data_IF_703933818644
#
_entry.id   IF_703933818644
#
_cell.length_a   1.000
_cell.length_b   1.000
_cell.length_c   1.000
_cell.angle_alpha   90.00
_cell.angle_beta   90.00
_cell.angle_gamma   90.00
#
_symmetry.space_group_name_H-M   'P 1'
#
loop_
_entity.id
_entity.type
_entity.pdbx_description
1 polymer ?
#
# COMPACT_ATOMS: atom_id res chain seq x y z
N UNK A 1 -34.61 -0.72 34.55
CA UNK A 1 -35.01 -0.21 32.84
C UNK A 1 -33.98 1.13 32.73
N UNK A 2 -33.11 -0.06 31.76
CA UNK A 2 -31.48 1.17 31.60
C UNK A 2 -31.31 1.47 30.34
N UNK A 3 -31.81 -0.02 28.83
CA UNK A 3 -31.84 0.66 27.98
C UNK A 3 -32.93 1.15 26.83
N UNK A 4 -33.02 2.89 27.12
CA UNK A 4 -33.60 3.67 26.46
C UNK A 4 -32.55 4.17 25.28
N UNK A 5 -31.30 3.74 25.35
CA UNK A 5 -30.23 4.33 24.08
C UNK A 5 -30.86 3.65 23.14
N UNK A 6 -30.87 3.93 21.68
CA UNK A 6 -31.57 3.56 20.16
C UNK A 6 -29.79 2.57 19.91
N UNK A 7 -30.43 1.74 19.71
CA UNK A 7 -29.35 0.38 19.50
C UNK A 7 -28.47 0.96 17.96
N UNK A 8 -28.78 1.83 17.64
CA UNK A 8 -28.02 3.15 16.47
C UNK A 8 -26.94 3.20 16.90
N UNK A 9 -27.73 4.32 18.66
CA UNK A 9 -26.54 4.93 18.67
C UNK A 9 -25.17 4.26 19.39
N UNK A 10 -25.26 3.20 20.02
CA UNK A 10 -24.60 2.08 20.62
C UNK A 10 -23.70 1.61 18.89
N UNK A 11 -23.88 1.47 18.37
CA UNK A 11 -23.62 0.87 16.71
C UNK A 11 -22.14 2.52 16.09
N UNK A 12 -23.01 3.61 15.93
CA UNK A 12 -22.42 4.33 15.96
C UNK A 12 -21.23 4.73 16.55
N UNK A 13 -20.93 4.17 17.75
CA UNK A 13 -20.06 4.64 18.85
C UNK A 13 -18.65 3.29 18.17
N UNK A 14 -19.02 2.47 17.63
CA UNK A 14 -18.28 1.19 17.16
C UNK A 14 -17.35 1.05 18.41
N UNK A 15 -15.88 0.51 18.17
CA UNK A 15 -14.82 0.10 19.02
C UNK A 15 -14.65 1.31 19.95
N UNK A 16 -15.23 2.58 19.93
CA UNK A 16 -15.03 3.46 21.16
C UNK A 16 -16.18 3.58 22.56
N UNK A 17 -16.30 2.71 23.24
CA UNK A 17 -17.17 2.87 24.25
C UNK A 17 -17.31 4.08 24.68
N UNK A 18 -16.83 4.89 24.87
CA UNK A 18 -16.89 5.95 25.45
C UNK A 18 -17.45 7.38 24.40
N UNK A 19 -17.95 7.87 24.69
CA UNK A 19 -19.91 8.58 23.85
C UNK A 19 -19.30 10.27 23.28
N UNK A 20 -17.74 10.65 23.62
CA UNK A 20 -17.85 12.01 23.14
C UNK A 20 -16.13 12.06 22.10
N UNK A 21 -15.35 10.91 22.50
CA UNK A 21 -13.86 10.51 22.06
C UNK A 21 -14.32 10.24 20.49
N UNK A 22 -15.27 9.15 20.12
CA UNK A 22 -15.15 8.50 19.32
C UNK A 22 -15.61 9.25 17.81
N UNK A 23 -16.56 10.31 17.48
CA UNK A 23 -16.68 11.06 16.42
C UNK A 23 -15.37 11.95 16.09
N UNK A 24 -14.88 12.64 17.20
CA UNK A 24 -13.78 13.59 17.25
C UNK A 24 -12.32 12.90 16.90
N UNK A 25 -12.17 11.10 17.15
CA UNK A 25 -11.38 10.36 16.69
C UNK A 25 -11.85 10.17 15.43
N UNK A 26 -12.63 10.02 14.73
CA UNK A 26 -13.06 9.46 13.03
C UNK A 26 -13.08 10.78 12.82
N UNK A 27 -12.83 12.21 12.76
CA UNK A 27 -12.15 13.23 11.81
C UNK A 27 -10.75 13.44 12.09
N UNK A 28 -10.59 13.24 13.59
CA UNK A 28 -8.95 13.12 13.40
C UNK A 28 -8.20 12.00 12.48
N UNK A 29 -8.73 10.86 12.51
CA UNK A 29 -8.06 9.93 11.35
C UNK A 29 -8.21 10.37 10.11
N UNK A 30 -9.88 11.24 9.56
CA UNK A 30 -10.25 11.45 8.41
C UNK A 30 -8.92 12.16 8.04
N UNK A 31 -8.81 13.65 8.35
CA UNK A 31 -7.63 14.55 8.34
C UNK A 31 -6.74 13.95 8.57
N UNK A 32 -6.01 13.22 9.21
CA UNK A 32 -4.60 12.29 9.44
C UNK A 32 -4.57 11.92 7.67
N UNK A 33 -5.25 10.86 7.44
CA UNK A 33 -5.75 10.14 5.99
C UNK A 33 -4.97 11.23 5.10
N UNK A 34 -5.71 12.57 4.76
CA UNK A 34 -5.88 13.48 4.07
C UNK A 34 -4.19 14.37 4.06
N UNK A 35 -3.79 14.37 5.29
CA UNK A 35 -2.57 14.94 5.42
C UNK A 35 -1.28 13.98 4.97
N UNK A 36 -1.44 12.34 5.46
CA UNK A 36 -0.86 11.25 4.95
C UNK A 36 -0.75 11.71 3.37
N UNK A 37 -1.76 11.40 2.64
CA UNK A 37 -1.74 10.82 1.56
C UNK A 37 -1.24 12.10 0.97
N UNK A 38 -1.27 13.43 1.12
CA UNK A 38 -0.57 14.37 0.87
C UNK A 38 1.14 14.68 1.10
N UNK A 39 1.66 14.07 2.16
CA UNK A 39 2.75 14.05 2.48
C UNK A 39 3.41 12.95 1.20
N UNK A 40 2.64 11.74 1.37
CA UNK A 40 2.94 10.89 0.58
C UNK A 40 3.10 11.11 -0.98
N UNK A 41 2.11 12.13 -1.55
CA UNK A 41 2.34 12.57 -2.52
C UNK A 41 3.75 13.49 -3.05
N UNK A 42 4.59 14.38 -2.10
CA UNK A 42 5.48 14.96 -1.85
C UNK A 42 6.69 13.96 -2.10
N UNK A 43 6.94 13.27 -1.61
CA UNK A 43 7.48 11.90 -1.67
C UNK A 43 7.58 11.10 -2.49
N UNK A 44 6.48 11.32 -2.89
CA UNK A 44 6.36 10.69 -4.50
C UNK A 44 7.50 11.91 -5.96
N UNK A 45 6.73 13.07 -5.46
CA UNK A 45 7.24 13.86 -6.57
C UNK A 45 8.60 14.24 -6.04
N UNK A 46 9.19 13.78 -5.14
CA UNK A 46 10.78 13.57 -5.37
C UNK A 46 11.21 12.21 -6.41
N UNK A 47 10.84 11.78 -6.64
CA UNK A 47 11.21 10.69 -7.79
C UNK A 47 10.67 10.86 -9.25
N UNK A 48 10.44 12.17 -9.94
CA UNK A 48 10.14 12.52 -10.62
C UNK A 48 10.66 11.82 -11.62
N UNK A 49 11.71 12.24 -11.72
CA UNK A 49 13.01 12.06 -12.93
C UNK A 49 13.34 10.54 -12.39
N UNK A 50 12.56 9.57 -12.62
CA UNK A 50 12.83 8.14 -12.32
C UNK A 50 11.85 7.41 -12.93
N UNK A 51 11.95 6.02 -12.80
CA UNK A 51 11.20 4.76 -13.94
C UNK A 51 9.60 5.12 -13.38
N UNK A 52 9.72 5.72 -12.50
CA UNK A 52 8.19 6.08 -11.72
C UNK A 52 7.23 7.06 -12.79
N UNK A 53 8.52 7.95 -13.35
CA UNK A 53 7.10 8.84 -14.25
C UNK A 53 6.63 8.01 -15.21
N UNK A 54 7.08 6.66 -15.86
CA UNK A 54 7.05 5.90 -17.05
C UNK A 54 5.97 5.14 -16.69
N UNK A 55 6.12 3.96 -15.57
CA UNK A 55 5.61 3.02 -14.85
C UNK A 55 3.59 3.67 -14.05
N UNK A 56 3.94 4.88 -13.38
CA UNK A 56 2.96 5.45 -13.21
C UNK A 56 2.70 6.86 -13.02
N UNK A 57 2.61 7.24 -14.41
CA UNK A 57 2.39 8.91 -14.86
C UNK A 57 1.42 10.20 -13.94
N UNK A 58 0.16 9.01 -13.61
CA UNK A 58 -0.72 9.64 -12.79
C UNK A 58 -0.51 10.25 -11.51
N UNK A 59 0.43 9.87 -10.97
CA UNK A 59 1.21 10.11 -9.76
C UNK A 59 2.09 11.22 -9.70
N UNK A 60 2.42 11.04 -10.38
CA UNK A 60 3.87 12.09 -10.66
C UNK A 60 3.28 13.32 -11.43
N UNK A 61 2.51 13.70 -12.12
CA UNK A 61 1.59 14.76 -12.44
C UNK A 61 1.50 15.91 -11.39
N UNK A 62 2.09 17.58 -11.36
CA UNK A 62 1.58 18.37 -10.30
C UNK A 62 0.80 18.77 -10.27
N UNK A 63 -0.89 18.02 -10.28
CA UNK A 63 -2.18 17.97 -10.53
C UNK A 63 -2.99 17.63 -9.28
N UNK A 64 -4.22 18.15 -9.14
CA UNK A 64 -5.36 17.78 -8.16
C UNK A 64 -5.75 16.22 -8.53
N UNK A 65 -5.45 16.20 -9.97
CA UNK A 65 -5.70 14.99 -10.08
C UNK A 65 -4.87 13.76 -9.26
N UNK A 66 -3.75 13.80 -9.25
CA UNK A 66 -2.43 12.77 -8.92
C UNK A 66 -2.54 12.80 -7.06
N UNK A 67 -2.79 14.08 -6.87
CA UNK A 67 -3.05 14.06 -5.33
C UNK A 67 -4.23 12.83 -4.57
N UNK A 68 -5.65 13.28 -5.28
CA UNK A 68 -6.80 12.35 -4.98
C UNK A 68 -6.43 11.18 -5.09
N UNK A 69 -5.93 10.76 -6.73
CA UNK A 69 -5.74 9.73 -7.18
C UNK A 69 -5.11 8.99 -6.31
N UNK A 70 -3.93 9.23 -5.95
CA UNK A 70 -3.32 8.42 -4.29
C UNK A 70 -4.13 8.44 -3.13
N UNK A 71 -4.84 9.60 -2.66
CA UNK A 71 -5.37 9.38 -1.67
C UNK A 71 -6.67 8.41 -1.85
N UNK A 72 -7.38 8.19 -2.66
CA UNK A 72 -8.26 6.87 -3.18
C UNK A 72 -7.67 5.79 -3.03
N UNK A 73 -6.22 5.76 -3.00
CA UNK A 73 -5.82 3.72 -2.96
C UNK A 73 -5.25 4.17 -1.70
N UNK A 74 -4.51 5.07 -1.23
CA UNK A 74 -4.14 5.46 0.69
C UNK A 74 -5.58 5.00 1.47
N UNK A 75 -6.41 5.46 1.33
CA UNK A 75 -7.57 5.49 1.89
C UNK A 75 -8.06 3.83 2.21
N UNK A 76 -8.20 3.31 1.24
CA UNK A 76 -8.43 1.69 0.97
C UNK A 76 -7.53 1.08 2.16
N UNK A 77 -6.12 1.24 2.04
CA UNK A 77 -5.08 0.67 2.69
C UNK A 77 -4.95 0.73 4.24
N UNK A 78 -5.80 1.94 4.72
CA UNK A 78 -5.84 2.24 6.11
C UNK A 78 -7.03 2.17 6.72
N UNK A 79 -8.22 1.75 5.39
CA UNK A 79 -9.53 1.10 6.27
C UNK A 79 -9.67 -0.32 5.90
N UNK A 80 -8.88 -0.86 5.64
CA UNK A 80 -8.65 -2.17 5.85
C UNK A 80 -7.92 -2.62 6.89
N UNK A 81 -6.87 -1.77 6.86
CA UNK A 81 -6.12 -1.92 8.44
C UNK A 81 -6.91 -1.94 9.65
N UNK A 82 -7.93 -0.74 9.91
CA UNK A 82 -8.91 -0.58 10.63
C UNK A 82 -9.91 -1.62 10.40
N UNK A 83 -11.00 -2.49 9.73
CA UNK A 83 -11.38 -2.79 9.58
C UNK A 83 -10.64 -4.26 10.47
N UNK A 84 -9.30 -5.01 9.78
CA UNK A 84 -8.48 -6.08 10.53
C UNK A 84 -8.51 -5.83 12.02
N UNK A 85 -8.24 -4.92 12.25
CA UNK A 85 -7.90 -4.32 14.13
C UNK A 85 -9.16 -4.64 14.87
N UNK A 86 -10.22 -3.81 14.18
CA UNK A 86 -11.36 -3.70 15.26
C UNK A 86 -12.28 -4.64 14.64
N UNK A 87 -12.40 -5.79 14.38
CA UNK A 87 -12.79 -6.73 13.26
C UNK A 87 -13.96 -7.27 14.64
N UNK A 88 -13.46 -7.50 15.79
CA UNK A 88 -14.58 -7.50 16.55
C UNK A 88 -15.70 -6.98 17.10
N UNK A 89 -15.54 -5.78 16.61
CA UNK A 89 -16.09 -4.88 17.38
C UNK A 89 -17.26 -4.31 16.22
N UNK A 90 -16.83 -4.23 14.63
CA UNK A 90 -17.06 -3.91 13.82
C UNK A 90 -18.01 -4.43 12.67
N UNK A 91 -17.95 -6.18 13.05
CA UNK A 91 -18.64 -6.89 12.18
C UNK A 91 -19.57 -7.96 13.26
N UNK A 92 -20.16 -8.63 12.33
CA UNK A 92 -20.87 -9.97 13.72
C UNK A 92 -20.36 -10.67 14.22
N UNK A 93 -19.28 -10.13 14.53
CA UNK A 93 -18.46 -11.39 15.99
C UNK A 93 -19.72 -11.29 17.21
N UNK A 94 -20.33 -10.23 17.15
CA UNK A 94 -21.46 -9.93 18.25
C UNK A 94 -22.60 -11.32 18.30
N UNK A 95 -22.69 -11.81 17.17
CA UNK A 95 -23.84 -12.88 16.48
C UNK A 95 -23.11 -14.47 17.23
N UNK A 96 -21.52 -14.16 17.04
CA UNK A 96 -21.00 -15.58 17.40
C UNK A 96 -20.88 -15.70 18.86
N UNK A 97 -20.86 -14.54 19.81
CA UNK A 97 -20.90 -14.16 21.03
C UNK A 97 -22.25 -14.06 21.48
N UNK A 98 -23.25 -14.90 21.12
CA UNK A 98 -24.16 -14.76 21.82
C UNK A 98 -25.33 -13.54 21.76
N UNK A 99 -24.25 -12.07 21.99
CA UNK A 99 -25.18 -10.93 22.09
C UNK A 99 -26.33 -10.78 21.58
N UNK A 100 -26.20 -10.67 20.32
CA UNK A 100 -28.02 -10.63 19.86
C UNK A 100 -28.49 -11.54 20.02
N UNK A 101 -28.52 -12.89 20.53
CA UNK A 101 -29.43 -13.83 21.20
C UNK A 101 -30.24 -13.28 22.27
N UNK A 102 -29.26 -12.63 23.27
CA UNK A 102 -29.91 -11.61 24.61
C UNK A 102 -30.66 -10.70 24.03
N UNK A 103 -30.55 -9.83 23.02
CA UNK A 103 -31.20 -8.48 22.34
C UNK A 103 -32.37 -9.00 21.46
N UNK A 104 -32.62 -10.18 21.20
CA UNK A 104 -33.54 -10.47 20.44
C UNK A 104 -35.01 -11.14 21.59
N UNK A 105 -34.27 -12.01 22.51
CA UNK A 105 -34.89 -12.29 23.72
C UNK A 105 -35.85 -11.49 24.45
N UNK A 106 -34.82 -9.84 24.69
CA UNK A 106 -35.29 -8.57 25.16
C UNK A 106 -36.15 -8.33 24.08
N UNK A 107 -36.97 -8.41 22.89
CA UNK A 107 -37.71 -7.96 22.48
C UNK A 107 -37.37 -7.14 20.84
N UNK A 108 -36.10 -6.91 21.02
CA UNK A 108 -35.10 -6.38 19.82
C UNK A 108 -35.43 -6.89 18.48
N UNK A 109 -36.19 -6.59 17.29
CA UNK A 109 -36.13 -6.76 16.16
C UNK A 109 -34.70 -7.34 15.24
N UNK A 110 -34.37 -8.40 14.68
CA UNK A 110 -32.88 -8.46 14.34
C UNK A 110 -32.48 -7.97 12.67
N UNK A 111 -33.64 -7.48 12.44
CA UNK A 111 -33.74 -6.69 10.76
C UNK A 111 -33.66 -5.33 11.17
N UNK A 112 -33.91 -5.08 12.07
CA UNK A 112 -33.85 -3.13 13.00
C UNK A 112 -32.52 -3.49 13.23
N UNK A 113 -31.78 -4.27 13.81
CA UNK A 113 -30.63 -4.36 14.56
C UNK A 113 -29.37 -4.80 13.28
N UNK A 114 -29.75 -5.42 12.38
CA UNK A 114 -29.06 -5.23 10.79
C UNK A 114 -28.90 -4.24 9.98
N UNK A 115 -29.74 -3.27 10.30
CA UNK A 115 -29.79 -2.53 9.16
C UNK A 115 -28.83 -1.20 10.13
N UNK A 116 -29.49 -1.27 11.30
CA UNK A 116 -28.58 -0.36 11.91
C UNK A 116 -27.31 -0.25 12.05
N UNK A 117 -26.71 -1.56 12.18
CA UNK A 117 -25.13 -2.10 12.22
C UNK A 117 -24.84 -1.42 10.71
N UNK A 118 -25.43 -1.87 9.72
CA UNK A 118 -25.09 -1.79 8.16
C UNK A 118 -24.75 0.18 7.94
N UNK A 119 -26.19 0.84 8.48
CA UNK A 119 -25.93 2.06 8.44
C UNK A 119 -24.91 2.60 9.29
N UNK A 120 -24.79 2.44 10.34
CA UNK A 120 -23.74 2.85 11.08
C UNK A 120 -22.41 2.86 10.93
N UNK A 121 -21.89 1.71 9.98
CA UNK A 121 -20.83 1.19 9.81
C UNK A 121 -20.34 2.21 8.22
N UNK A 122 -21.69 2.32 7.15
CA UNK A 122 -21.07 2.52 6.12
C UNK A 122 -21.36 4.23 6.51
N UNK A 123 -22.20 4.79 7.17
CA UNK A 123 -22.07 6.57 7.48
C UNK A 123 -20.55 6.79 8.27
N UNK A 124 -19.87 5.65 8.75
CA UNK A 124 -18.62 5.92 9.60
C UNK A 124 -17.57 5.80 8.50
N UNK A 125 -17.32 5.56 7.20
CA UNK A 125 -16.49 4.62 6.14
C UNK A 125 -16.88 6.04 5.53
N UNK A 126 -17.72 6.46 4.58
CA UNK A 126 -18.94 7.50 4.29
C UNK A 126 -17.95 9.43 4.75
N UNK A 127 -18.20 9.16 6.35
CA UNK A 127 -17.63 9.91 6.70
C UNK A 127 -16.25 10.28 6.94
N UNK A 128 -15.16 9.37 7.19
CA UNK A 128 -13.72 8.97 7.49
C UNK A 128 -13.40 9.25 5.77
N UNK A 129 -13.81 8.97 4.58
CA UNK A 129 -13.56 9.36 3.21
C UNK A 129 -14.28 10.56 3.02
N UNK A 130 -15.18 10.83 3.28
CA UNK A 130 -14.93 12.35 2.60
C UNK A 130 -14.44 13.59 3.37
N UNK A 131 -14.44 13.36 4.66
CA UNK A 131 -13.84 14.32 5.54
C UNK A 131 -12.31 14.54 4.92
N UNK A 132 -11.11 13.00 4.56
CA UNK A 132 -9.86 13.30 4.53
C UNK A 132 -10.20 13.97 2.64
N UNK A 133 -11.09 13.54 1.53
CA UNK A 133 -11.02 13.71 0.12
C UNK A 133 -11.14 15.29 0.22
N UNK A 134 -12.03 16.18 1.27
CA UNK A 134 -11.97 17.36 1.25
C UNK A 134 -10.63 18.16 1.97
N UNK A 135 -10.21 17.36 3.08
CA UNK A 135 -8.82 17.94 3.75
C UNK A 135 -7.69 18.03 2.30
N UNK A 136 -7.92 16.89 1.58
CA UNK A 136 -6.90 16.31 0.40
C UNK A 136 -6.93 17.61 -0.98
N UNK A 137 -8.22 17.98 -0.88
CA UNK A 137 -8.27 19.45 -2.05
C UNK A 137 -7.54 20.33 -1.24
N UNK A 138 -8.13 21.30 -0.26
CA UNK A 138 -8.12 21.82 0.74
C UNK A 138 -6.33 22.05 0.59
N UNK A 139 -5.80 20.63 0.82
CA UNK A 139 -4.20 21.06 1.02
C UNK A 139 -3.63 21.19 -0.56
N UNK A 140 -3.91 20.43 -1.19
CA UNK A 140 -3.95 20.43 -3.12
C UNK A 140 -4.24 22.36 -3.21
N UNK A 141 -5.32 22.90 -2.97
CA UNK A 141 -5.38 24.66 -3.23
C UNK A 141 -4.31 24.74 -2.39
N UNK A 142 -3.70 24.68 -1.71
CA UNK A 142 -2.39 25.53 -1.16
C UNK A 142 -1.02 25.49 -2.02
N UNK A 143 -1.36 24.62 -3.13
CA UNK A 143 0.06 24.48 -3.81
C UNK A 143 -0.56 25.14 -4.97
N UNK A 144 -1.36 26.09 -5.67
CA UNK A 144 -1.65 26.83 -6.35
C UNK A 144 -1.58 25.93 -7.89
N UNK A 145 -1.94 24.48 -7.43
CA UNK A 145 -2.33 23.76 -9.25
C UNK A 145 -3.31 24.22 -9.92
N UNK A 146 -4.03 23.87 -11.10
CA UNK A 146 -5.03 24.48 -11.79
C UNK A 146 -6.16 23.75 -11.35
N UNK A 147 -6.75 24.03 -10.52
CA UNK A 147 -8.49 23.29 -10.09
C UNK A 147 -9.38 22.93 -11.36
N UNK A 148 -9.44 21.98 -11.63
CA UNK A 148 -10.31 21.59 -12.29
C UNK A 148 -11.46 20.47 -11.63
N UNK A 149 -12.63 20.93 -11.48
CA UNK A 149 -14.04 20.68 -11.04
C UNK A 149 -14.49 19.05 -11.36
N UNK A 150 -14.10 19.00 -12.74
CA UNK A 150 -15.10 18.42 -13.58
C UNK A 150 -14.67 16.28 -13.29
N UNK A 151 -13.74 16.08 -12.49
CA UNK A 151 -13.16 15.17 -12.50
C UNK A 151 -13.34 14.48 -11.08
N UNK A 152 -13.46 15.74 -10.26
CA UNK A 152 -13.46 15.40 -8.78
C UNK A 152 -15.02 14.47 -8.50
N UNK A 153 -15.93 15.08 -8.80
CA UNK A 153 -17.19 14.19 -8.42
C UNK A 153 -17.20 12.36 -9.34
N UNK A 154 -16.55 12.24 -10.02
CA UNK A 154 -16.11 10.55 -10.84
C UNK A 154 -15.07 10.19 -9.95
N UNK A 155 -14.14 10.69 -9.32
CA UNK A 155 -12.98 10.44 -8.52
C UNK A 155 -13.52 9.88 -7.17
N UNK A 156 -14.03 11.13 -7.17
CA UNK A 156 -14.85 10.93 -4.97
C UNK A 156 -15.83 9.46 -5.09
N UNK A 157 -16.36 9.11 -6.35
CA UNK A 157 -17.59 7.95 -6.59
C UNK A 157 -16.82 6.87 -6.24
N UNK A 158 -16.08 6.52 -7.61
CA UNK A 158 -14.90 5.38 -7.44
C UNK A 158 -13.78 5.47 -6.02
N UNK A 159 -14.15 6.04 -5.56
CA UNK A 159 -13.16 5.44 -4.36
C UNK A 159 -14.51 5.06 -3.22
N UNK A 160 -15.36 5.64 -3.11
CA UNK A 160 -16.43 5.56 -2.84
C UNK A 160 -17.07 4.31 -2.80
N UNK A 161 -17.40 3.91 -4.22
CA UNK A 161 -18.41 2.54 -4.33
C UNK A 161 -17.22 1.20 -3.84
N UNK A 162 -15.39 1.54 -4.16
CA UNK A 162 -14.69 0.54 -3.58
C UNK A 162 -15.05 0.48 -2.33
N UNK A 163 -14.95 1.36 -1.49
CA UNK A 163 -15.20 1.15 0.39
C UNK A 163 -16.44 0.50 0.72
N UNK A 164 -17.80 0.89 -0.20
CA UNK A 164 -18.88 0.44 0.55
C UNK A 164 -19.10 -1.09 0.06
N UNK A 165 -18.12 -1.20 -1.11
CA UNK A 165 -18.15 -3.05 -1.68
C UNK A 165 -16.87 -3.77 -0.35
N UNK A 166 -15.78 -3.08 -0.33
CA UNK A 166 -15.27 -3.72 0.88
C UNK A 166 -15.85 -4.00 2.13
N UNK A 167 -16.69 -3.09 2.76
CA UNK A 167 -17.61 -3.22 3.96
C UNK A 167 -18.69 -3.98 3.40
N UNK A 168 -19.50 -4.39 2.29
CA UNK A 168 -20.68 -5.22 2.51
C UNK A 168 -19.86 -6.96 2.30
N UNK A 169 -18.85 -6.94 1.62
CA UNK A 169 -18.18 -8.15 1.18
C UNK A 169 -17.33 -8.51 2.97
N UNK A 170 -16.83 -7.62 3.52
CA UNK A 170 -15.98 -7.89 4.90
C UNK A 170 -17.37 -8.10 5.89
N UNK A 171 -18.44 -7.53 6.01
CA UNK A 171 -19.74 -8.17 6.54
C UNK A 171 -20.10 -9.46 6.32
N UNK A 172 -20.28 -9.61 5.21
CA UNK A 172 -20.58 -11.19 4.45
C UNK A 172 -20.19 -12.25 4.77
N UNK A 173 -18.13 -12.13 4.82
CA UNK A 173 -17.86 -12.94 4.94
C UNK A 173 -17.76 -13.28 6.56
N UNK A 174 -18.06 -12.48 7.13
CA UNK A 174 -17.86 -12.47 8.44
C UNK A 174 -19.15 -12.88 9.34
N UNK A 175 -20.34 -13.56 8.32
CA UNK A 175 -20.59 -14.45 8.63
C UNK A 175 -20.69 -15.58 8.64
N UNK A 176 -19.58 -16.15 8.48
CA UNK A 176 -19.00 -17.21 7.20
C UNK A 176 -18.07 -17.38 8.48
N UNK A 177 -17.18 -16.58 8.56
CA UNK A 177 -15.93 -16.93 9.77
C UNK A 177 -16.10 -17.42 11.42
N UNK A 178 -15.41 -18.52 10.99
CA UNK A 178 -15.68 -19.70 12.56
C UNK A 178 -14.98 -18.92 13.84
N UNK A 179 -13.78 -18.20 13.41
CA UNK A 179 -12.82 -17.60 14.23
C UNK A 179 -12.54 -16.16 14.06
N UNK A 180 -12.02 -15.58 14.99
CA UNK A 180 -11.60 -13.83 14.52
C UNK A 180 -10.65 -13.90 13.84
N UNK A 181 -9.58 -14.81 13.71
CA UNK A 181 -8.62 -14.78 12.84
C UNK A 181 -9.14 -14.86 11.51
N UNK A 182 -9.83 -16.15 11.58
CA UNK A 182 -9.77 -16.37 9.90
C UNK A 182 -11.11 -15.22 9.61
N UNK A 183 -11.72 -14.68 10.29
CA UNK A 183 -12.18 -13.42 10.15
C UNK A 183 -11.68 -12.22 9.30
N UNK A 184 -10.22 -11.58 10.18
CA UNK A 184 -9.37 -10.68 9.81
C UNK A 184 -8.88 -11.15 8.34
N UNK A 185 -8.76 -12.54 8.50
CA UNK A 185 -8.16 -12.98 6.84
C UNK A 185 -9.10 -12.73 5.56
N UNK A 186 -10.31 -12.72 6.31
CA UNK A 186 -11.33 -13.13 5.08
C UNK A 186 -11.34 -11.30 5.02
N UNK A 187 -11.54 -10.24 5.74
CA UNK A 187 -11.43 -8.70 5.42
C UNK A 187 -9.87 -8.37 4.51
N UNK A 188 -8.99 -9.18 4.85
CA UNK A 188 -7.40 -8.23 3.82
C UNK A 188 -8.28 -9.19 2.59
N UNK A 189 -8.66 -10.40 2.39
CA UNK A 189 -8.59 -10.89 1.23
C UNK A 189 -9.78 -10.52 0.18
N UNK A 190 -11.02 -9.34 1.12
CA UNK A 190 -12.25 -8.72 0.20
C UNK A 190 -11.12 -7.47 -0.22
N UNK A 191 -10.44 -6.79 0.37
CA UNK A 191 -9.57 -5.73 -0.56
C UNK A 191 -8.90 -6.49 -2.09
N UNK A 192 -7.86 -7.74 -2.11
CA UNK A 192 -7.43 -8.35 -3.03
C UNK A 192 -8.70 -8.76 -3.74
N UNK A 193 -9.75 -9.30 -3.84
CA UNK A 193 -10.83 -9.32 -4.10
C UNK A 193 -11.40 -8.06 -5.48
N UNK A 194 -11.34 -7.07 -4.62
CA UNK A 194 -11.72 -5.87 -5.27
C UNK A 194 -10.92 -5.41 -5.97
N UNK A 195 -9.72 -5.17 -5.81
CA UNK A 195 -8.29 -4.99 -6.39
C UNK A 195 -8.64 -5.93 -8.04
N UNK A 196 -8.43 -7.12 -7.62
CA UNK A 196 -8.49 -8.36 -8.47
C UNK A 196 -9.72 -8.42 -9.76
N UNK A 197 -10.87 -7.66 -8.82
CA UNK A 197 -11.79 -7.24 -9.98
C UNK A 197 -11.83 -6.19 -10.70
N UNK A 198 -11.16 -5.19 -10.10
CA UNK A 198 -10.75 -3.64 -10.88
C UNK A 198 -10.01 -4.11 -11.94
N UNK A 199 -9.29 -4.53 -11.77
CA UNK A 199 -7.94 -5.05 -12.60
C UNK A 199 -8.56 -6.18 -14.11
N UNK A 200 -9.35 -6.93 -13.79
CA UNK A 200 -9.92 -8.05 -14.70
C UNK A 200 -11.32 -7.55 -15.25
N UNK A 201 -11.78 -6.41 -15.25
CA UNK A 201 -12.91 -5.51 -15.29
C UNK A 201 -12.90 -4.28 -15.75
N UNK A 202 -11.81 -3.92 -16.50
CA UNK A 202 -10.73 -2.85 -16.67
C UNK A 202 -11.36 -1.67 -16.54
N UNK A 203 -11.56 -1.44 -15.25
CA UNK A 203 -11.64 0.04 -14.57
C UNK A 203 -10.49 0.40 -14.62
N UNK A 204 -9.60 0.08 -13.80
CA UNK A 204 -8.01 1.06 -13.88
C UNK A 204 -7.74 1.46 -14.48
N UNK A 205 -7.36 1.06 -15.85
CA UNK A 205 -7.01 2.34 -16.91
C UNK A 205 -8.21 3.50 -17.16
N UNK A 206 -9.29 3.85 -16.70
CA UNK A 206 -10.58 4.53 -16.57
C UNK A 206 -10.15 5.31 -15.86
N UNK A 207 -9.82 4.61 -14.90
CA UNK A 207 -9.61 6.11 -13.54
C UNK A 207 -8.11 6.19 -13.53
N UNK A 208 -7.11 5.80 -14.22
CA UNK A 208 -5.72 6.44 -14.63
C UNK A 208 -6.14 7.40 -15.76
N UNK A 209 -6.81 7.42 -15.92
CA UNK A 209 -6.89 8.25 -17.21
C UNK A 209 -7.66 9.38 -17.10
N UNK A 210 -6.79 10.98 -16.58
CA UNK A 210 -7.63 12.38 -15.97
C UNK A 210 -8.86 12.73 -17.01
N UNK A 211 -8.59 12.42 -18.72
CA UNK A 211 -10.18 12.72 -19.38
C UNK A 211 -10.88 12.18 -19.37
N UNK A 212 -10.72 10.73 -19.02
CA UNK A 212 -12.20 9.78 -18.98
C UNK A 212 -13.23 10.22 -17.77
N UNK A 213 -12.19 10.66 -16.39
CA UNK A 213 -12.57 11.04 -15.23
C UNK A 213 -13.25 12.33 -15.25
N UNK A 214 -13.38 13.11 -16.22
CA UNK A 214 -14.40 14.25 -16.25
C UNK A 214 -15.54 13.61 -16.47
N UNK A 215 -15.83 13.11 -16.91
CA UNK A 215 -17.44 12.62 -17.75
C UNK A 215 -17.99 11.35 -16.95
N UNK A 216 -18.97 11.20 -15.88
CA UNK A 216 -19.71 10.63 -15.19
C UNK A 216 -20.37 9.37 -15.41
N UNK A 217 -20.83 9.93 -16.73
CA UNK A 217 -21.71 8.57 -17.59
C UNK A 217 -20.26 7.50 -18.36
N UNK A 218 -18.95 7.64 -17.80
CA UNK A 218 -17.60 6.96 -18.31
C UNK A 218 -17.60 5.84 -17.34
N UNK A 219 -18.34 6.02 -15.73
CA UNK A 219 -18.12 4.75 -14.76
C UNK A 219 -19.28 3.90 -15.52
N UNK A 220 -20.55 3.95 -15.91
CA UNK A 220 -21.73 3.29 -16.15
C UNK A 220 -21.23 2.73 -17.87
N UNK A 221 -20.59 3.07 -18.53
CA UNK A 221 -20.52 2.39 -19.90
C UNK A 221 -19.82 1.09 -19.91
N UNK A 222 -20.30 0.15 -20.33
CA UNK A 222 -20.74 -1.56 -20.03
C UNK A 222 -19.53 -1.71 -20.98
N UNK A 223 -19.39 -0.87 -22.58
CA UNK A 223 -18.63 -1.59 -23.64
C UNK A 223 -17.00 -0.98 -22.50
N UNK A 224 -17.23 0.35 -21.69
CA UNK A 224 -15.67 0.29 -21.04
C UNK A 224 -15.40 -0.54 -19.84
N UNK A 225 -16.31 -0.72 -18.91
CA UNK A 225 -16.05 -1.70 -17.79
C UNK A 225 -17.23 -2.21 -17.35
N UNK A 226 -17.16 -3.17 -16.98
CA UNK A 226 -18.16 -4.21 -16.25
C UNK A 226 -18.72 -3.56 -14.93
N UNK A 227 -17.38 -2.99 -14.26
CA UNK A 227 -17.21 -3.33 -12.77
C UNK A 227 -18.45 -2.62 -11.93
N UNK A 228 -18.63 -1.46 -12.40
CA UNK A 228 -19.86 -0.79 -11.67
C UNK A 228 -21.19 -1.88 -11.53
N UNK A 229 -21.46 -2.26 -12.68
CA UNK A 229 -22.45 -3.18 -12.98
C UNK A 229 -22.28 -4.55 -11.70
N UNK A 230 -21.16 -5.20 -11.81
CA UNK A 230 -21.04 -6.23 -11.42
C UNK A 230 -20.67 -5.91 -9.60
N UNK A 231 -20.14 -4.78 -9.55
CA UNK A 231 -20.11 -4.23 -7.98
C UNK A 231 -21.43 -4.07 -7.58
N UNK A 232 -22.11 -3.55 -8.04
CA UNK A 232 -23.70 -3.41 -7.63
C UNK A 232 -24.58 -4.57 -7.28
N UNK A 233 -24.35 -5.61 -8.73
CA UNK A 233 -24.59 -7.02 -8.20
C UNK A 233 -24.27 -7.68 -6.97
N UNK A 234 -23.24 -7.35 -6.75
CA UNK A 234 -22.28 -7.96 -5.60
C UNK A 234 -22.97 -7.36 -4.37
N UNK A 235 -23.14 -5.64 -4.48
CA UNK A 235 -23.55 -5.35 -3.31
C UNK A 235 -25.11 -5.67 -2.27
N UNK A 236 -25.86 -5.66 -3.70
CA UNK A 236 -27.16 -6.20 -3.60
C UNK A 236 -26.97 -7.87 -3.09
N UNK A 237 -26.80 -8.44 -3.99
CA UNK A 237 -26.51 -10.08 -3.32
C UNK A 237 -26.05 -10.01 -2.10
N UNK A 238 -24.80 -9.79 -1.67
CA UNK A 238 -23.90 -9.75 -0.48
C UNK A 238 -25.33 -8.89 0.74
N UNK A 239 -25.77 -8.21 0.30
CA UNK A 239 -26.98 -7.37 1.51
C UNK A 239 -28.01 -8.47 2.02
N UNK A 240 -28.58 -9.09 0.78
CA UNK A 240 -29.61 -9.89 1.25
C UNK A 240 -28.92 -10.93 1.89
N UNK A 241 -27.97 -11.83 1.11
CA UNK A 241 -27.23 -12.96 2.22
C UNK A 241 -27.17 -12.20 3.68
N UNK A 242 -26.28 -11.16 4.18
CA UNK A 242 -26.61 -10.82 5.13
C UNK A 242 -27.72 -10.89 6.15
N UNK A 243 -28.52 -10.19 5.51
CA UNK A 243 -29.97 -9.92 6.18
C UNK A 243 -30.67 -11.97 6.61
N UNK A 244 -30.97 -11.95 5.46
CA UNK A 244 -31.21 -13.65 6.33
C UNK A 244 -30.23 -14.45 6.60
N UNK A 245 -29.23 -14.46 6.75
CA UNK A 245 -28.13 -15.39 7.54
C UNK A 245 -27.92 -14.87 8.56
N UNK A 246 -28.05 -13.40 8.78
CA UNK A 246 -27.70 -12.57 10.14
C UNK A 246 -29.00 -13.10 11.19
N UNK A 247 -30.10 -13.05 10.93
CA UNK A 247 -31.21 -13.14 11.21
C UNK A 247 -31.32 -15.10 11.32
N UNK A 248 -31.19 -15.47 10.75
CA UNK A 248 -31.07 -16.99 11.09
C UNK A 248 -30.17 -17.64 12.53
N UNK A 249 -28.94 -17.20 12.34
CA UNK A 249 -27.95 -17.48 13.04
C UNK A 249 -28.10 -16.73 14.45
N UNK A 250 -28.57 -15.49 14.64
CA UNK A 250 -28.60 -14.83 15.82
C UNK A 250 -30.31 -15.41 16.71
N UNK A 251 -31.03 -16.38 15.86
CA UNK A 251 -31.87 -16.80 16.31
C UNK A 251 -31.60 -18.17 17.65
N UNK A 252 -30.47 -18.91 17.32
CA UNK A 252 -30.23 -19.83 18.21
C UNK A 252 -28.92 -19.58 18.80
N UNK A 253 -29.07 -19.78 20.16
CA UNK A 253 -27.98 -19.36 21.33
C UNK A 253 -26.58 -20.58 20.65
N UNK A 254 -25.53 -20.16 20.12
CA UNK A 254 -24.31 -21.01 20.11
C UNK A 254 -23.25 -21.35 21.24
N UNK A 255 -23.65 -22.34 21.70
CA UNK A 255 -22.58 -22.48 22.82
C UNK A 255 -20.78 -22.63 21.98
N UNK A 256 -20.82 -21.34 22.20
CA UNK A 256 -19.02 -21.18 21.90
C UNK A 256 -18.18 -22.35 23.23
N UNK A 257 -17.57 -23.29 22.96
CA UNK A 257 -16.87 -24.31 24.14
C UNK A 257 -16.09 -23.15 24.63
N UNK A 258 -16.46 -22.27 26.05
CA UNK A 258 -15.93 -21.85 26.74
C UNK A 258 -15.33 -22.46 27.35
N UNK A 259 -13.72 -22.64 27.46
CA UNK A 259 -13.27 -23.64 28.69
C UNK A 259 -12.95 -22.94 30.06
N UNK A 260 -13.21 -21.53 30.34
CA UNK A 260 -13.66 -21.14 31.77
C UNK A 260 -14.64 -21.61 32.59
N UNK A 261 -16.09 -22.13 31.81
CA UNK A 261 -16.98 -22.12 32.41
C UNK A 261 -17.09 -23.32 32.83
N UNK A 262 -16.47 -24.42 31.90
CA UNK A 262 -16.48 -25.80 32.47
C UNK A 262 -15.34 -26.20 33.30
N UNK A 263 -15.84 -27.60 34.24
CA UNK A 263 -14.69 -28.11 35.44
C UNK A 263 -13.48 -28.62 34.19
N UNK A 264 -11.88 -28.45 35.07
CA UNK A 264 -11.40 -29.54 33.89
C UNK A 264 -11.08 -30.54 33.38
N UNK A 265 -12.15 -30.97 34.53
CA UNK A 265 -12.32 -32.51 34.15
C UNK A 265 -13.53 -32.95 33.14
N UNK A 266 -14.48 -32.64 32.67
CA UNK A 266 -15.81 -32.94 32.20
C UNK A 266 -14.94 -33.04 30.66
N UNK A 267 -15.76 -34.50 29.93
CA UNK A 267 -15.62 -34.06 28.42
C UNK A 267 -16.87 -34.26 27.72
N UNK A 268 -16.85 -33.04 27.03
CA UNK A 268 -18.54 -32.58 26.05
C UNK A 268 -18.21 -33.27 25.22
N UNK A 269 -19.19 -33.89 24.75
CA UNK A 269 -19.56 -34.97 24.49
C UNK A 269 -20.84 -33.99 23.03
N UNK A 270 -20.82 -33.78 21.56
CA UNK A 270 -21.86 -32.72 20.89
C UNK A 270 -22.29 -34.40 20.48
N UNK A 271 -23.44 -34.16 20.47
CA UNK A 271 -24.63 -35.38 19.83
C UNK A 271 -25.25 -34.68 18.68
N UNK A 272 -24.77 -35.28 17.65
CA UNK A 272 -25.72 -34.66 16.12
C UNK A 272 -27.04 -34.99 16.49
N UNK A 273 -27.94 -33.70 16.03
CA UNK A 273 -29.67 -33.91 16.97
C UNK A 273 -29.77 -34.84 15.19
N UNK A 274 -29.17 -35.05 13.93
CA UNK A 274 -29.48 -35.55 13.03
C UNK A 274 -29.31 -37.23 12.88
N UNK A 275 -27.96 -37.04 13.01
CA UNK A 275 -26.99 -38.59 13.17
C UNK A 275 -26.91 -39.26 14.01
N UNK A 276 -27.36 -38.47 15.38
CA UNK A 276 -26.72 -39.43 16.52
C UNK A 276 -25.44 -39.52 16.92
N UNK A 277 -24.72 -39.04 16.25
CA UNK A 277 -23.13 -39.02 16.02
C UNK A 277 -22.47 -38.14 17.43
N UNK A 278 -22.20 -39.07 18.60
CA UNK A 278 -21.47 -38.22 19.50
C UNK A 278 -19.52 -38.09 19.39
N UNK A 279 -19.31 -36.79 18.83
CA UNK A 279 -18.32 -36.40 18.67
C UNK A 279 -17.61 -35.30 20.00
N UNK A 280 -16.44 -36.18 20.45
CA UNK A 280 -15.92 -35.75 21.96
C UNK A 280 -15.30 -34.43 21.55
N UNK A 281 -15.65 -33.23 22.13
CA UNK A 281 -14.95 -32.36 21.91
C UNK A 281 -13.83 -31.48 23.25
N UNK A 282 -12.42 -32.22 22.71
CA UNK A 282 -11.64 -32.51 23.58
C UNK A 282 -10.86 -31.12 23.84
N UNK A 283 -11.15 -30.92 25.30
CA UNK A 283 -10.68 -29.23 25.81
C UNK A 283 -9.06 -29.19 26.10
N UNK A 284 -8.38 -29.71 24.61
CA UNK A 284 -6.47 -29.01 25.09
C UNK A 284 -6.89 -27.66 24.01
N UNK A 285 -7.14 -26.93 25.59
CA UNK A 285 -6.96 -25.57 25.03
C UNK A 285 -5.21 -25.40 24.56
N UNK A 286 -5.09 -25.65 23.36
CA UNK A 286 -3.65 -24.85 22.49
C UNK A 286 -2.99 -23.65 23.24
N UNK A 287 -2.62 -23.82 24.12
CA UNK A 287 -2.33 -22.36 25.02
C UNK A 287 -0.68 -22.45 23.67
N UNK A 288 -1.29 -21.57 22.95
CA UNK A 288 -0.38 -20.53 22.14
C UNK A 288 0.86 -21.07 21.53
N UNK A 289 0.51 -22.28 20.50
CA UNK A 289 1.34 -22.13 19.82
C UNK A 289 1.26 -21.06 18.15
N UNK A 290 0.05 -20.70 17.93
CA UNK A 290 0.11 -19.41 17.15
C UNK A 290 0.06 -18.48 17.53
N UNK A 291 0.31 -17.71 18.98
CA UNK A 291 0.48 -16.46 19.69
C UNK A 291 2.51 -16.22 19.36
N UNK A 292 3.07 -17.83 19.93
CA UNK A 292 4.17 -17.95 19.27
C UNK A 292 5.10 -17.66 18.04
N UNK A 293 4.08 -18.88 16.77
CA UNK A 293 4.22 -18.12 15.19
C UNK A 293 3.85 -16.71 15.02
N UNK A 294 2.82 -16.51 15.54
CA UNK A 294 2.94 -14.81 14.91
C UNK A 294 4.03 -13.72 15.60
N UNK A 295 4.56 -13.97 16.58
CA UNK A 295 5.48 -13.00 17.55
C UNK A 295 6.89 -13.42 16.86
N UNK A 296 7.07 -14.87 16.52
CA UNK A 296 8.37 -15.14 15.65
C UNK A 296 8.30 -14.87 14.49
N UNK A 297 7.34 -14.91 12.92
CA UNK A 297 7.36 -14.33 12.00
C UNK A 297 7.26 -12.77 12.33
N UNK A 298 6.47 -12.34 13.53
CA UNK A 298 6.56 -10.68 13.28
C UNK A 298 8.45 -10.00 13.79
N UNK A 299 8.67 -11.09 14.87
CA UNK A 299 10.14 -10.69 15.14
C UNK A 299 11.29 -10.60 13.78
N UNK A 300 11.16 -12.34 13.10
CA UNK A 300 11.88 -12.21 11.83
C UNK A 300 11.91 -11.20 11.03
N UNK A 301 10.30 -10.92 10.35
CA UNK A 301 10.46 -10.13 9.62
C UNK A 301 10.98 -8.24 9.87
N UNK A 302 10.16 -8.17 11.43
CA UNK A 302 11.24 -6.93 11.55
C UNK A 302 12.81 -7.27 11.46
N UNK A 303 13.65 -8.32 11.92
CA UNK A 303 15.37 -8.71 11.81
C UNK A 303 15.48 -8.29 10.35
N UNK A 304 14.39 -9.04 9.16
CA UNK A 304 14.66 -8.87 7.23
C UNK A 304 14.63 -7.74 7.36
N UNK A 305 13.69 -7.10 7.76
CA UNK A 305 14.10 -5.60 7.32
C UNK A 305 14.86 -4.42 7.66
N UNK A 306 15.03 -4.71 9.21
CA UNK A 306 16.68 -3.65 9.66
C UNK A 306 17.52 -4.20 8.98
N UNK A 307 18.08 -5.75 8.60
CA UNK A 307 18.86 -6.52 7.97
C UNK A 307 18.96 -5.82 6.45
N UNK A 308 17.94 -5.28 5.97
CA UNK A 308 18.07 -4.84 4.36
C UNK A 308 18.38 -3.54 4.32
N UNK A 309 17.32 -2.87 5.34
CA UNK A 309 17.45 -1.75 5.86
C UNK A 309 19.17 -0.88 5.59
N UNK A 310 20.16 -1.73 6.34
CA UNK A 310 21.25 -1.59 6.52
C UNK A 310 22.12 -2.13 5.64
N UNK A 311 21.86 -3.35 4.97
CA UNK A 311 22.52 -3.25 3.45
C UNK A 311 22.50 -2.41 2.68
N UNK A 312 20.71 -1.68 2.38
CA UNK A 312 20.90 -0.58 1.65
C UNK A 312 21.71 0.48 1.61
N UNK A 313 21.81 1.26 3.00
CA UNK A 313 22.31 2.51 3.41
C UNK A 313 23.84 2.05 2.88
N UNK A 314 24.53 0.91 3.25
CA UNK A 314 26.07 0.37 3.13
C UNK A 314 25.76 0.76 1.58
N UNK A 315 24.98 0.16 1.04
CA UNK A 315 25.22 0.09 -0.55
C UNK A 315 24.95 1.78 -1.34
N UNK A 316 24.57 2.36 -0.60
CA UNK A 316 24.36 3.92 -0.86
C UNK A 316 25.32 4.42 -0.56
N UNK A 317 26.21 4.21 0.36
CA UNK A 317 27.56 4.89 0.95
C UNK A 317 28.25 4.67 -0.16
N UNK A 318 28.29 2.98 -0.80
CA UNK A 318 29.31 2.45 -1.59
C UNK A 318 29.24 3.51 -2.71
N UNK A 319 27.94 3.83 -2.96
CA UNK A 319 27.79 4.27 -4.36
C UNK A 319 28.29 5.62 -4.50
N UNK A 320 27.40 6.62 -3.20
CA UNK A 320 27.98 7.99 -3.05
C UNK A 320 29.36 8.06 -2.96
N UNK A 321 30.25 7.34 -1.74
CA UNK A 321 31.44 7.40 -1.65
C UNK A 321 32.51 7.73 -3.12
N UNK A 322 31.91 6.79 -4.37
CA UNK A 322 32.38 6.23 -5.53
C UNK A 322 32.67 8.18 -6.24
N UNK A 323 33.54 8.77 -5.92
CA UNK A 323 33.41 10.43 -6.33
C UNK A 323 34.66 10.56 -7.42
N UNK A 324 34.58 11.53 -8.27
CA UNK A 324 35.51 11.30 -8.94
C UNK A 324 37.12 11.23 -8.82
N UNK A 325 37.57 10.41 -9.30
CA UNK A 325 39.24 9.61 -8.77
C UNK A 325 39.62 8.45 -8.27
N UNK A 326 38.32 8.30 -7.21
CA UNK A 326 38.13 6.82 -6.68
C UNK A 326 36.74 6.19 -6.89
N UNK A 327 36.70 5.23 -8.39
CA UNK A 327 35.56 4.80 -8.36
C UNK A 327 35.58 3.35 -7.29
N UNK A 328 34.63 3.14 -6.57
CA UNK A 328 34.95 1.71 -6.18
C UNK A 328 34.15 0.73 -6.93
N UNK A 329 35.12 0.32 -7.53
CA UNK A 329 34.97 -1.13 -8.14
C UNK A 329 34.15 -2.71 -7.39
N UNK A 330 33.18 -2.52 -7.54
CA UNK A 330 32.76 -4.19 -7.21
C UNK A 330 32.83 -4.61 -7.92
N UNK A 331 33.65 -6.43 -7.44
CA UNK A 331 34.28 -7.36 -8.63
C UNK A 331 34.36 -6.76 -10.01
N UNK A 332 35.00 -5.49 -10.14
CA UNK A 332 35.38 -5.01 -11.30
C UNK A 332 34.15 -4.44 -12.04
N UNK A 333 32.86 -4.41 -11.52
CA UNK A 333 32.16 -3.29 -12.19
C UNK A 333 32.07 -2.28 -11.35
N UNK A 334 31.88 -0.73 -11.78
CA UNK A 334 31.85 0.33 -11.35
C UNK A 334 30.36 0.58 -11.41
N UNK A 335 29.37 1.00 -10.59
CA UNK A 335 28.29 1.26 -10.28
C UNK A 335 28.18 2.88 -10.38
N UNK A 336 27.12 3.57 -11.52
CA UNK A 336 27.46 4.82 -11.69
C UNK A 336 26.05 5.07 -11.62
N UNK A 337 25.23 6.03 -11.00
CA UNK A 337 24.13 6.68 -11.36
C UNK A 337 24.44 7.77 -12.39
N UNK A 338 23.39 7.83 -13.28
CA UNK A 338 23.70 8.61 -14.11
C UNK A 338 22.71 9.89 -14.11
N UNK A 339 23.33 11.27 -14.48
CA UNK A 339 22.67 12.36 -13.78
C UNK A 339 22.70 13.33 -15.01
N UNK A 340 22.26 12.96 -16.48
CA UNK A 340 21.92 14.11 -17.56
C UNK A 340 21.01 12.83 -18.48
N UNK A 341 20.71 13.70 -19.46
CA UNK A 341 19.68 13.12 -20.59
C UNK A 341 20.35 12.42 -22.09
N UNK A 342 21.97 12.88 -21.83
CA UNK A 342 22.95 12.87 -22.87
C UNK A 342 22.75 11.34 -23.73
N UNK A 343 22.69 10.47 -22.98
CA UNK A 343 22.91 9.04 -23.57
C UNK A 343 21.16 8.11 -23.66
N UNK A 344 20.03 9.53 -23.35
CA UNK A 344 18.77 8.68 -24.04
C UNK A 344 18.34 8.14 -25.59
N UNK A 345 17.80 7.01 -25.64
CA UNK A 345 16.97 6.23 -25.07
C UNK A 345 17.90 5.05 -24.28
N UNK A 346 18.91 4.83 -24.26
CA UNK A 346 19.75 4.06 -23.87
C UNK A 346 20.12 3.93 -22.47
N UNK A 347 20.13 4.62 -21.52
CA UNK A 347 20.56 4.99 -20.49
C UNK A 347 19.62 6.25 -20.49
N UNK A 348 18.88 6.30 -19.43
CA UNK A 348 17.57 7.56 -18.62
C UNK A 348 18.50 8.29 -17.36
N UNK A 349 17.74 9.56 -17.09
CA UNK A 349 18.48 9.99 -16.05
C UNK A 349 18.09 9.81 -14.55
N UNK A 350 19.30 9.42 -13.77
CA UNK A 350 18.94 8.52 -12.52
C UNK A 350 18.39 7.06 -12.70
N UNK A 351 19.22 6.49 -14.11
CA UNK A 351 19.62 5.36 -14.39
C UNK A 351 20.88 4.68 -13.70
N UNK A 352 20.45 3.72 -12.66
CA UNK A 352 21.93 3.05 -11.86
C UNK A 352 22.38 2.02 -12.99
N UNK A 353 23.41 2.49 -13.71
CA UNK A 353 24.25 1.95 -14.63
C UNK A 353 25.33 1.20 -14.15
N UNK A 354 25.85 0.26 -15.10
CA UNK A 354 27.23 -0.71 -14.75
C UNK A 354 27.92 -0.76 -15.83
N UNK A 355 29.61 -0.53 -15.33
CA UNK A 355 30.73 -0.37 -16.51
C UNK A 355 31.44 -1.28 -16.25
N UNK A 356 32.04 -2.38 -16.96
CA UNK A 356 32.55 -3.06 -16.38
C UNK A 356 34.38 -2.07 -16.29
N UNK A 357 35.16 -2.50 -15.17
CA UNK A 357 36.46 -1.98 -15.57
C UNK A 357 37.38 -2.80 -16.68
N UNK A 358 38.25 -1.79 -17.10
CA UNK A 358 38.90 -1.82 -18.27
C UNK A 358 40.42 -1.40 -17.76
N UNK A 359 41.19 -2.42 -18.52
CA UNK A 359 42.51 -1.67 -18.51
C UNK A 359 42.97 -1.33 -20.15
N UNK A 360 43.91 -0.06 -19.77
CA UNK A 360 43.95 0.01 -20.66
C UNK A 360 44.24 -0.46 -22.23
N UNK A 361 44.85 -1.44 -22.25
CA UNK A 361 44.93 -2.90 -23.27
C UNK A 361 44.21 -3.14 -24.27
N UNK A 362 43.09 -3.09 -23.46
CA UNK A 362 41.68 -3.55 -24.26
C UNK A 362 41.02 -2.77 -25.23
N UNK A 363 40.67 -3.41 -26.57
CA UNK A 363 40.37 -3.01 -27.53
C UNK A 363 39.02 -2.67 -27.12
N UNK A 364 38.66 -0.83 -27.45
CA UNK A 364 37.28 -0.16 -27.64
C UNK A 364 36.74 -0.32 -29.37
N UNK A 365 35.62 -0.97 -29.25
CA UNK A 365 35.36 -0.48 -30.39
C UNK A 365 34.06 0.42 -30.44
N UNK A 366 33.84 0.88 -32.06
CA UNK A 366 32.92 1.86 -32.95
C UNK A 366 31.47 1.60 -32.40
N UNK A 367 30.83 2.61 -31.34
CA UNK A 367 29.33 2.17 -30.93
C UNK A 367 29.26 2.13 -29.57
N UNK A 368 30.50 1.29 -28.94
CA UNK A 368 29.94 1.19 -27.65
C UNK A 368 30.11 2.49 -26.64
N UNK A 369 29.41 2.59 -25.30
CA UNK A 369 29.29 3.59 -24.49
C UNK A 369 30.40 3.13 -23.53
N UNK A 370 31.25 4.34 -23.29
CA UNK A 370 32.27 4.56 -22.01
C UNK A 370 32.12 5.43 -20.96
N UNK A 371 32.94 4.79 -19.89
CA UNK A 371 32.60 5.56 -18.77
C UNK A 371 34.57 6.30 -19.07
N UNK A 372 34.72 7.38 -18.46
CA UNK A 372 35.68 8.53 -19.21
C UNK A 372 35.71 9.96 -17.94
N UNK A 373 37.32 10.14 -17.88
CA UNK A 373 37.23 10.96 -16.74
C UNK A 373 37.78 12.58 -18.10
N UNK A 374 37.50 13.74 -17.52
CA UNK A 374 38.02 14.46 -18.50
C UNK A 374 37.46 16.21 -17.12
N UNK A 375 38.76 16.80 -17.13
CA UNK A 375 38.69 17.77 -16.71
C UNK A 375 38.65 17.56 -15.02
N UNK A 376 38.63 16.72 -14.53
CA UNK A 376 38.24 15.87 -13.07
C UNK A 376 36.94 15.74 -13.04
N UNK A 377 36.01 15.72 -14.12
CA UNK A 377 34.45 14.82 -14.47
C UNK A 377 34.24 13.95 -14.96
N UNK A 378 33.33 13.03 -14.78
CA UNK A 378 33.06 11.91 -15.68
C UNK A 378 32.06 12.05 -16.33
N UNK A 379 32.29 11.46 -17.78
CA UNK A 379 31.07 11.58 -18.43
C UNK A 379 31.14 9.73 -19.49
N UNK A 380 30.15 9.85 -19.59
CA UNK A 380 29.49 8.87 -20.35
C UNK A 380 29.24 8.99 -21.94
N UNK A 381 29.79 8.79 -22.75
CA UNK A 381 29.02 8.95 -24.05
C UNK A 381 29.13 7.52 -25.10
N UNK A 382 29.17 7.28 -26.01
CA UNK A 382 29.56 7.23 -27.36
C UNK A 382 30.38 7.20 -27.81
N UNK A 383 31.44 5.83 -28.68
CA UNK A 383 32.59 6.32 -29.29
C UNK A 383 32.37 6.00 -30.86
N UNK A 384 32.36 7.32 -31.54
CA UNK A 384 31.84 7.38 -32.64
C UNK A 384 32.88 6.84 -33.80
N UNK A 385 33.87 7.53 -33.55
CA UNK A 385 35.48 6.91 -34.50
C UNK A 385 36.40 6.67 -33.73
N UNK A 386 37.82 5.95 -34.18
CA UNK A 386 39.12 5.67 -33.46
C UNK A 386 39.72 6.56 -34.65
N UNK A 387 41.12 7.03 -34.03
CA UNK A 387 41.87 7.28 -34.64
C UNK A 387 42.87 6.90 -33.45
N UNK A 388 44.00 7.07 -34.30
CA UNK A 388 45.09 5.72 -33.19
C UNK A 388 45.46 5.29 -32.09
N UNK A 389 45.75 6.99 -31.86
CA UNK A 389 45.61 6.88 -29.66
C UNK A 389 44.45 8.02 -29.20
N UNK A 390 43.46 7.86 -30.24
CA UNK A 390 42.75 9.01 -29.02
C UNK A 390 41.06 8.40 -30.12
N UNK A 391 40.32 8.67 -29.10
CA UNK A 391 38.74 8.02 -29.09
C UNK A 391 37.73 9.41 -29.22
N UNK A 392 37.21 9.22 -30.63
CA UNK A 392 36.15 10.79 -30.67
C UNK A 392 35.10 10.10 -30.37
N UNK A 393 34.67 10.59 -29.24
CA UNK A 393 33.02 10.35 -28.39
C UNK A 393 32.35 11.40 -28.45
N UNK A 394 30.77 10.80 -28.85
CA UNK A 394 29.55 12.12 -28.68
C UNK A 394 28.89 11.71 -28.08
N UNK A 395 27.76 12.39 -27.69
CA UNK A 395 26.33 12.02 -26.72
C UNK A 395 25.08 11.57 -27.99
N UNK A 396 24.48 10.54 -27.28
CA UNK A 396 23.23 10.49 -28.27
C UNK A 396 21.60 11.23 -28.34
N UNK A 397 21.69 11.97 -26.80
CA UNK A 397 20.41 12.64 -27.31
C UNK A 397 20.90 14.27 -26.55
N UNK A 398 20.58 15.00 -28.19
CA UNK A 398 21.27 16.71 -28.35
C UNK A 398 20.49 17.53 -27.34
N UNK A 399 20.99 18.48 -26.82
CA UNK A 399 19.70 19.50 -26.32
C UNK A 399 19.05 20.05 -27.48
N UNK A 400 18.14 20.85 -27.32
CA UNK A 400 17.12 21.38 -27.79
C UNK A 400 17.88 22.46 -28.47
N UNK A 401 17.38 22.53 -30.03
CA UNK A 401 18.34 23.78 -31.10
C UNK A 401 20.37 23.10 -31.11
N UNK A 402 20.17 22.42 -30.39
CA UNK A 402 22.09 21.83 -30.68
C UNK A 402 22.07 21.00 -32.37
N UNK A 403 23.01 21.28 -33.14
CA UNK A 403 23.20 20.22 -34.36
C UNK A 403 23.90 19.33 -34.03
N UNK A 404 23.33 18.20 -34.51
CA UNK A 404 23.88 16.64 -34.42
C UNK A 404 25.64 16.29 -35.23
N UNK A 405 26.27 16.25 -33.82
CA UNK A 405 28.03 16.31 -34.15
C UNK A 405 28.40 17.58 -33.66
N UNK A 406 27.43 18.36 -33.08
CA UNK A 406 28.03 19.84 -32.49
C UNK A 406 28.37 19.50 -31.03
N UNK A 407 28.97 18.06 -30.37
CA UNK A 407 29.35 17.45 -29.36
C UNK A 407 30.67 16.85 -29.32
N UNK A 408 30.65 16.32 -30.02
CA UNK A 408 32.30 15.69 -30.48
C UNK A 408 33.49 16.14 -29.62
N UNK A 409 34.11 14.95 -29.01
CA UNK A 409 34.75 15.32 -28.09
C UNK A 409 35.97 14.47 -28.54
N UNK A 410 37.41 14.47 -28.42
CA UNK A 410 39.01 13.62 -28.76
C UNK A 410 39.14 13.69 -27.50
N UNK A 411 39.43 11.92 -26.99
CA UNK A 411 39.81 11.55 -26.10
C UNK A 411 40.82 10.75 -26.04
N UNK A 412 41.57 10.66 -25.05
CA UNK A 412 42.98 9.83 -24.14
C UNK A 412 42.56 8.79 -24.45
N UNK A 413 42.69 7.35 -25.06
CA UNK A 413 42.33 5.81 -24.21
C UNK A 413 42.51 6.05 -23.32
N UNK A 414 43.67 5.91 -22.29
CA UNK A 414 44.25 6.31 -21.27
C UNK A 414 43.09 6.56 -19.83
N UNK A 415 42.00 7.75 -20.67
CA UNK A 415 40.80 8.62 -19.87
C UNK A 415 39.81 7.25 -19.33
N UNK A 416 39.84 6.74 -20.34
CA UNK A 416 38.58 5.94 -20.18
C UNK A 416 38.96 4.38 -19.19
N UNK A 417 38.31 4.67 -17.86
CA UNK A 417 37.84 3.51 -16.88
C UNK A 417 37.24 2.58 -17.18
N UNK A 418 35.92 2.75 -17.73
CA UNK A 418 34.84 1.79 -17.98
C UNK A 418 34.03 1.88 -19.02
N UNK A 419 33.79 0.27 -19.51
CA UNK A 419 32.63 -0.35 -20.95
C UNK A 419 31.76 -0.34 -20.33
N UNK A 420 30.40 -0.05 -20.97
CA UNK A 420 29.46 0.01 -20.49
C UNK A 420 28.56 -1.85 -20.45
N UNK A 421 27.74 -2.18 -19.66
CA UNK A 421 27.98 -3.41 -19.46
C UNK A 421 26.31 -3.42 -19.32
N UNK A 422 25.20 -2.75 -18.57
CA UNK A 422 23.96 -2.72 -18.26
C UNK A 422 23.52 -1.24 -17.55
N UNK A 423 22.11 -1.15 -17.84
CA UNK A 423 21.22 -0.02 -16.56
C UNK A 423 19.90 -1.44 -15.41
N UNK A 424 19.62 -0.69 -14.53
CA UNK A 424 18.49 -1.17 -13.49
C UNK A 424 17.73 0.04 -13.74
N UNK A 425 17.12 0.35 -13.89
CA UNK A 425 15.90 1.75 -13.77
C UNK A 425 15.53 1.96 -12.69
N UNK A 426 15.06 0.53 -11.68
CA UNK A 426 14.64 0.33 -10.21
C UNK A 426 15.15 0.63 -9.38
N UNK A 427 16.79 0.05 -9.38
CA UNK A 427 17.45 0.60 -8.44
C UNK A 427 17.87 2.31 -8.40
N UNK A 428 18.09 2.57 -9.60
CA UNK A 428 18.18 3.83 -9.60
C UNK A 428 17.06 4.72 -8.93
N UNK A 429 16.17 4.42 -8.94
CA UNK A 429 14.50 5.25 -8.29
C UNK A 429 14.73 4.95 -6.78
N UNK A 430 15.40 4.05 -6.40
CA UNK A 430 15.58 3.26 -5.06
C UNK A 430 16.75 4.00 -4.39
N UNK A 431 17.66 4.55 -5.58
CA UNK A 431 19.04 5.68 -4.57
C UNK A 431 18.41 6.87 -4.61
N UNK A 432 17.71 7.01 -5.84
CA UNK A 432 17.50 8.56 -5.90
C UNK A 432 16.68 8.57 -4.20
N UNK A 433 15.23 7.62 -4.23
CA UNK A 433 14.42 7.71 -2.76
C UNK A 433 15.59 8.00 -1.65
N UNK A 434 16.26 7.14 -1.65
CA UNK A 434 17.12 7.02 -0.63
C UNK A 434 18.09 8.08 -0.10
N UNK A 435 17.89 9.09 -1.23
CA UNK A 435 19.19 10.53 -0.64
C UNK A 435 17.97 11.12 -0.95
N UNK A 436 16.77 10.92 -0.67
CA UNK A 436 15.79 12.27 0.19
C UNK A 436 16.11 12.27 1.09
N UNK A 437 15.23 13.38 1.92
CA UNK A 437 15.27 13.28 3.29
C UNK A 437 14.14 12.24 3.91
N UNK A 438 13.43 12.06 3.07
CA UNK A 438 12.29 10.88 4.15
C UNK A 438 13.01 9.56 3.72
N UNK A 439 13.40 9.45 2.61
CA UNK A 439 14.32 8.09 2.04
C UNK A 439 15.24 7.96 3.37
N UNK A 440 15.93 8.83 3.86
CA UNK A 440 17.36 8.88 4.98
C UNK A 440 16.56 8.85 6.24
N UNK A 441 15.74 9.18 6.52
CA UNK A 441 14.77 8.92 7.62
C UNK A 441 14.43 7.54 7.99
N UNK A 442 13.71 7.26 6.73
CA UNK A 442 13.22 5.88 6.52
C UNK A 442 14.44 4.60 6.78
N UNK A 443 15.23 4.65 6.13
CA UNK A 443 16.52 3.77 5.64
C UNK A 443 17.12 3.88 7.29
N UNK A 444 18.21 4.98 7.59
CA UNK A 444 18.69 5.39 8.68
C UNK A 444 18.48 5.22 10.00
N UNK A 445 16.84 6.37 10.25
CA UNK A 445 16.26 6.41 11.18
C UNK A 445 15.76 5.49 11.24
N UNK A 446 14.30 4.56 11.36
CA UNK A 446 13.48 3.95 11.66
C UNK A 446 14.54 2.64 12.24
N UNK A 447 15.70 2.10 11.26
CA UNK A 447 15.89 0.94 11.33
C UNK A 447 16.98 1.07 12.96
N UNK A 448 18.03 2.51 13.33
CA UNK A 448 18.36 2.74 14.59
C UNK A 448 17.20 2.60 15.52
N UNK A 449 16.44 3.50 15.29
CA UNK A 449 14.90 3.73 16.56
C UNK A 449 14.65 2.20 16.81
N UNK A 450 14.11 1.34 16.03
CA UNK A 450 13.88 -0.16 15.89
C UNK A 450 14.93 -0.67 16.71
N UNK A 451 16.11 -0.44 16.31
CA UNK A 451 17.33 -1.23 17.27
C UNK A 451 17.52 -0.87 18.49
N UNK A 452 17.28 0.15 18.49
CA UNK A 452 17.64 0.72 20.23
C UNK A 452 16.58 0.31 21.18
N UNK A 453 14.92 0.29 20.56
CA UNK A 453 14.08 0.41 21.36
C UNK A 453 13.31 -0.91 20.97
N UNK A 454 13.79 -1.82 20.23
CA UNK A 454 12.99 -3.49 20.03
C UNK A 454 12.59 -3.90 21.91
N UNK A 455 13.34 -3.92 22.93
CA UNK A 455 13.32 -4.22 23.67
C UNK A 455 11.74 -3.61 24.28
N UNK A 456 11.55 -2.64 24.41
CA UNK A 456 10.27 -1.67 24.95
C UNK A 456 9.36 -1.61 23.98
N UNK A 457 9.44 -1.69 22.51
CA UNK A 457 8.37 -1.85 21.55
C UNK A 457 7.95 -3.74 21.36
N UNK A 458 8.69 -4.36 22.01
CA UNK A 458 8.60 -6.43 22.17
C UNK A 458 7.37 -6.13 23.81
N UNK A 459 8.03 -5.40 24.44
CA UNK A 459 7.43 -4.96 25.90
C UNK A 459 6.47 -4.61 25.52
N UNK A 460 5.84 -3.30 24.83
CA UNK A 460 4.80 -2.76 24.46
C UNK A 460 3.65 -4.08 23.81
N UNK A 461 3.76 -4.85 22.59
CA UNK A 461 3.11 -5.50 21.75
C UNK A 461 2.75 -6.75 23.13
N UNK A 462 3.44 -6.85 23.79
CA UNK A 462 3.07 -7.97 24.75
C UNK A 462 2.14 -7.57 25.84
N UNK A 463 2.07 -6.75 26.32
CA UNK A 463 1.01 -5.97 27.40
C UNK A 463 -0.78 -5.95 26.76
N UNK A 464 -0.82 -5.98 25.47
CA UNK A 464 -1.41 -5.96 24.72
C UNK A 464 -2.30 -7.46 24.91
N UNK A 465 -2.10 -8.46 25.49
CA UNK A 465 -2.21 -9.82 25.24
C UNK A 465 -1.94 -10.37 26.66
N UNK A 466 -2.25 -9.23 27.58
CA UNK A 466 -2.79 -9.62 28.98
C UNK A 466 -3.65 -8.86 29.64
N UNK A 467 -4.68 -8.21 29.37
CA UNK A 467 -6.06 -7.24 29.23
C UNK A 467 -7.16 -8.71 29.25
#
# INVERSE_FOLDING_TARGET
MIYKNSYFKKELRQAYTENKISTNRKIAFAVFLGLFSFALYFVFQTLQESVLSDVVPEIMQPSFFSTIYLYIHIVIAFIISYFILYYDYLFFAEIRKNSWYLLIQMGYNPVIMFFSKLFALMYSVILIYTVGFIVTIILTFLLKYTFILAYLPTLYLVGLADLLLITILSMTFSLYAKTVLNGRYWTFFTAVLVFVLKTALGQYPIISNRVYMQNFSTLFNLQLSGYWLVGSGIIITCGLICLFRSRNIAKYYNLAPDPDILPLDMELVEIDSITGKQKVISIKVKKGWRGRILDTVTTLLLIVFICVALAINVFIIVINASTPGQEVSIRGVIPFVFSSSTMEPEIEINDLTYFQKIDAQYQIEEGQIILFEENNLLYVERVVSKTDNQLIVDIDYYPPMSQIGAMKKSINRQAVHGLYSGRNRWLGALILFANTIVGRILFLLVPAVLLFYQGQVYRYFRKDKSI
#
